data_IF_731064122793
#
_entry.id   IF_731064122793
#
_cell.length_a   1.000
_cell.length_b   1.000
_cell.length_c   1.000
_cell.angle_alpha   90.00
_cell.angle_beta   90.00
_cell.angle_gamma   90.00
#
_symmetry.space_group_name_H-M   'P 1'
#
loop_
_entity.id
_entity.type
_entity.pdbx_description
1 polymer ?
#
# COMPACT_ATOMS: atom_id res chain seq x y z
N UNK A 1 2.41 3.11 -8.05
CA UNK A 1 3.41 2.09 -7.82
C UNK A 1 2.67 0.69 -6.95
N UNK A 2 2.69 -0.47 -7.28
CA UNK A 2 1.66 -1.13 -6.55
C UNK A 2 2.61 -1.21 -5.57
N UNK A 3 1.63 -1.84 -4.38
CA UNK A 3 2.21 -2.41 -3.12
C UNK A 3 2.61 -3.69 -2.69
N UNK A 4 3.77 -4.39 -2.68
CA UNK A 4 4.29 -5.93 -2.42
C UNK A 4 3.75 -6.31 -0.94
N UNK A 5 4.83 -5.30 -0.12
CA UNK A 5 4.47 -5.16 1.41
C UNK A 5 4.31 -4.01 1.88
N UNK A 6 4.56 -4.03 3.11
CA UNK A 6 4.40 -2.81 3.91
C UNK A 6 5.43 -2.81 5.17
N UNK A 7 5.83 -1.72 5.57
CA UNK A 7 6.28 -1.50 7.22
C UNK A 7 5.23 -0.06 7.68
N UNK A 8 4.47 -1.04 8.78
CA UNK A 8 3.48 -0.56 9.55
C UNK A 8 3.85 0.17 10.51
N UNK A 9 4.54 1.51 10.60
CA UNK A 9 5.24 1.86 11.94
C UNK A 9 4.00 2.50 12.67
N UNK A 10 3.01 2.63 12.79
CA UNK A 10 2.02 3.61 13.68
C UNK A 10 1.37 2.10 14.34
N UNK A 11 1.15 1.06 13.64
CA UNK A 11 0.99 -0.23 14.10
C UNK A 11 2.08 -1.29 15.30
N UNK A 12 3.39 -1.18 14.72
CA UNK A 12 4.25 -0.93 15.63
C UNK A 12 4.27 -0.29 16.60
N UNK A 13 4.11 0.89 16.52
CA UNK A 13 3.63 2.02 17.77
C UNK A 13 2.72 1.34 18.96
N UNK A 14 1.78 0.47 18.53
CA UNK A 14 0.59 0.32 19.11
C UNK A 14 -0.76 0.56 18.67
N UNK A 15 -1.01 1.40 17.56
CA UNK A 15 -1.81 1.97 16.62
C UNK A 15 -2.61 0.36 15.51
N UNK A 16 -2.55 -0.31 16.55
CA UNK A 16 -2.54 -1.51 14.96
C UNK A 16 -4.33 -1.51 15.24
N UNK A 17 -4.85 -1.53 14.01
CA UNK A 17 -6.40 -1.92 14.17
C UNK A 17 -7.14 -3.21 14.75
N UNK A 18 -6.03 -4.39 14.63
CA UNK A 18 -6.56 -5.59 15.07
C UNK A 18 -6.59 -5.62 17.05
N UNK A 19 -5.63 -4.52 17.54
CA UNK A 19 -5.73 -4.94 18.63
C UNK A 19 -6.73 -4.57 19.87
N UNK A 20 -6.98 -5.31 21.06
CA UNK A 20 -8.07 -4.92 21.47
C UNK A 20 -8.74 -6.56 21.59
N UNK A 21 -10.03 -6.60 21.52
CA UNK A 21 -10.88 -7.82 21.86
C UNK A 21 -10.88 -8.62 20.36
N UNK A 22 -10.86 -9.53 20.05
CA UNK A 22 -10.94 -9.89 18.42
C UNK A 22 -12.57 -10.53 18.62
N UNK A 23 -12.65 -10.47 17.17
CA UNK A 23 -14.31 -10.72 16.84
C UNK A 23 -14.33 -11.89 15.75
N UNK A 24 -14.09 -12.89 16.08
CA UNK A 24 -14.12 -14.32 15.60
C UNK A 24 -14.73 -14.33 14.02
N UNK A 25 -15.95 -13.76 13.89
CA UNK A 25 -16.65 -13.42 12.75
C UNK A 25 -16.09 -12.97 11.37
N UNK A 26 -14.68 -11.96 11.82
CA UNK A 26 -13.68 -11.62 10.66
C UNK A 26 -12.45 -12.01 10.94
N UNK A 27 -12.21 -13.17 11.44
CA UNK A 27 -10.85 -13.98 11.48
C UNK A 27 -9.85 -14.04 12.77
N UNK A 28 -9.17 -14.87 12.83
CA UNK A 28 -8.55 -15.14 14.22
C UNK A 28 -7.68 -13.96 14.48
N UNK A 29 -7.50 -14.83 15.97
CA UNK A 29 -6.89 -13.84 17.34
C UNK A 29 -6.05 -13.29 16.37
N UNK A 30 -4.83 -13.81 16.00
CA UNK A 30 -3.74 -13.88 15.37
C UNK A 30 -3.47 -14.33 13.68
N UNK A 31 -2.89 -13.54 13.21
CA UNK A 31 -3.25 -13.71 11.73
C UNK A 31 -1.65 -13.21 11.03
N UNK A 32 -1.53 -14.21 9.87
CA UNK A 32 -0.26 -14.19 9.12
C UNK A 32 0.22 -13.33 8.36
N UNK A 33 0.44 -11.80 8.21
CA UNK A 33 0.25 -11.50 7.04
C UNK A 33 1.54 -11.17 5.86
N UNK A 34 2.40 -12.51 5.92
CA UNK A 34 3.32 -12.70 4.52
C UNK A 34 2.63 -12.27 3.08
N UNK A 35 1.53 -12.59 2.89
CA UNK A 35 0.68 -12.07 1.81
C UNK A 35 -0.35 -11.26 1.66
N UNK A 36 -0.52 -10.21 2.84
CA UNK A 36 -1.64 -9.39 3.08
C UNK A 36 -1.70 -8.75 1.33
N UNK A 37 -0.90 -8.51 0.40
CA UNK A 37 -1.02 -8.01 -1.13
C UNK A 37 -1.36 -9.30 -2.09
N UNK A 38 -2.23 -9.78 -2.35
CA UNK A 38 -2.79 -11.15 -3.50
C UNK A 38 -1.26 -10.63 -4.56
N UNK A 39 -0.52 -11.80 -4.73
CA UNK A 39 0.54 -11.93 -5.78
C UNK A 39 -0.34 -11.72 -7.06
N UNK A 40 -1.48 -12.31 -7.29
CA UNK A 40 -2.17 -12.71 -8.65
C UNK A 40 -2.90 -11.59 -8.63
N UNK A 41 -3.42 -10.54 -7.92
CA UNK A 41 -4.21 -9.46 -8.27
C UNK A 41 -3.04 -8.23 -8.46
N UNK A 42 -1.58 -8.53 -7.76
CA UNK A 42 -0.34 -7.56 -8.50
C UNK A 42 0.10 -8.32 -9.91
N UNK A 43 0.02 -9.03 -10.43
CA UNK A 43 0.59 -9.77 -11.62
C UNK A 43 -0.49 -8.88 -12.55
N UNK A 44 -1.81 -9.36 -12.03
CA UNK A 44 -2.89 -8.66 -13.02
C UNK A 44 -2.70 -7.23 -13.34
N UNK A 45 -2.59 -6.20 -12.24
CA UNK A 45 -2.18 -4.76 -12.46
C UNK A 45 -0.96 -4.73 -12.99
N UNK A 46 -0.26 -5.78 -13.36
CA UNK A 46 1.07 -5.74 -14.03
C UNK A 46 0.91 -5.69 -15.65
N UNK A 47 -0.27 -6.71 -15.71
CA UNK A 47 -0.29 -7.14 -16.79
C UNK A 47 -1.76 -6.10 -17.73
N UNK A 48 -2.30 -5.55 -16.69
CA UNK A 48 -3.06 -4.31 -17.34
C UNK A 48 -2.20 -3.57 -17.52
N UNK A 49 -0.99 -2.86 -16.91
CA UNK A 49 -0.78 -1.64 -16.83
C UNK A 49 0.30 -2.00 -18.46
N UNK A 50 0.83 -2.76 -18.36
CA UNK A 50 1.32 -3.14 -19.57
C UNK A 50 0.81 -2.64 -21.07
N UNK A 51 -0.26 -3.37 -20.85
CA UNK A 51 -1.62 -3.29 -22.16
C UNK A 51 -1.89 -1.81 -22.21
N UNK A 52 -2.08 -1.35 -21.44
CA UNK A 52 -2.48 0.19 -21.75
C UNK A 52 -0.72 0.98 -21.61
N UNK A 53 0.02 0.32 -21.68
CA UNK A 53 1.76 1.57 -21.93
C UNK A 53 1.58 2.37 -20.69
N UNK A 54 0.96 1.75 -19.18
CA UNK A 54 1.72 2.45 -17.95
C UNK A 54 2.61 1.62 -17.66
N UNK A 55 3.42 2.95 -17.65
CA UNK A 55 5.02 2.04 -16.37
C UNK A 55 4.44 1.94 -14.90
N UNK A 56 4.37 0.90 -14.05
CA UNK A 56 3.76 0.60 -13.38
C UNK A 56 4.96 0.13 -12.31
N UNK A 57 5.34 0.96 -11.28
CA UNK A 57 6.48 0.56 -10.21
C UNK A 57 6.36 -0.85 -9.40
N UNK A 58 6.66 -1.22 -8.83
CA UNK A 58 6.48 -2.18 -7.72
C UNK A 58 7.30 -1.66 -6.11
N UNK A 59 6.77 -2.65 -5.04
CA UNK A 59 7.61 -1.86 -3.62
C UNK A 59 6.83 -1.95 -2.69
N UNK A 60 7.93 -1.79 -1.72
CA UNK A 60 7.65 -1.55 -0.12
C UNK A 60 6.83 0.24 0.70
N UNK A 61 5.95 -0.01 1.19
CA UNK A 61 5.12 1.11 1.33
C UNK A 61 5.02 1.00 3.17
N UNK A 62 5.77 2.35 3.53
CA UNK A 62 6.01 2.45 4.49
C UNK A 62 4.61 3.57 5.43
N UNK A 63 3.89 2.85 6.46
CA UNK A 63 2.72 3.71 6.53
C UNK A 63 3.16 4.38 7.88
N UNK A 64 2.97 5.67 8.07
CA UNK A 64 3.17 6.70 9.13
C UNK A 64 1.92 7.16 9.71
N UNK A 65 1.72 8.02 10.96
CA UNK A 65 0.48 8.48 11.32
C UNK A 65 0.51 9.82 10.84
N UNK A 66 1.59 10.70 10.39
CA UNK A 66 1.15 12.02 10.07
C UNK A 66 1.09 13.01 11.09
N UNK A 67 0.66 14.00 11.27
CA UNK A 67 0.17 14.78 9.92
C UNK A 67 1.49 15.34 9.33
N UNK A 68 2.65 15.71 10.11
CA UNK A 68 4.13 16.13 9.01
C UNK A 68 4.67 14.90 8.44
N UNK A 69 5.37 15.77 7.34
CA UNK A 69 6.02 15.12 6.26
C UNK A 69 7.40 14.80 6.96
N UNK A 70 8.55 13.24 7.02
CA UNK A 70 9.31 13.10 7.21
C UNK A 70 10.41 13.74 7.12
N UNK A 71 11.36 14.38 8.30
CA UNK A 71 12.55 14.89 8.35
C UNK A 71 13.48 13.83 7.03
N UNK A 72 14.58 14.62 6.63
CA UNK A 72 15.47 13.99 5.94
C UNK A 72 16.00 12.62 6.31
N UNK A 73 16.12 12.71 7.84
CA UNK A 73 17.07 11.70 8.72
C UNK A 73 15.93 10.75 8.52
N UNK A 74 14.75 10.59 8.91
CA UNK A 74 13.67 9.70 8.79
C UNK A 74 13.22 8.66 7.38
N UNK A 75 13.43 9.89 6.25
CA UNK A 75 13.76 9.58 5.12
C UNK A 75 14.63 8.48 4.95
N UNK A 76 15.80 8.31 5.26
CA UNK A 76 16.85 8.18 5.12
C UNK A 76 16.73 6.64 5.82
N UNK A 77 16.62 6.61 6.74
CA UNK A 77 15.84 5.17 8.20
C UNK A 77 15.12 4.44 7.29
N UNK A 78 14.14 4.96 6.96
CA UNK A 78 12.83 4.08 5.78
C UNK A 78 13.61 3.83 4.80
N UNK A 79 14.07 4.68 4.05
CA UNK A 79 15.16 4.02 2.89
C UNK A 79 15.78 2.73 3.08
N UNK A 80 16.50 3.06 4.46
CA UNK A 80 17.86 1.66 4.92
C UNK A 80 17.10 0.55 5.38
N UNK A 81 15.65 0.45 5.81
CA UNK A 81 15.02 -0.40 5.90
C UNK A 81 14.18 -1.22 4.90
N UNK A 82 14.49 -0.54 3.57
CA UNK A 82 14.05 -1.31 2.42
C UNK A 82 12.48 -0.37 2.43
N UNK A 83 12.08 0.50 2.48
CA UNK A 83 10.74 1.28 1.83
C UNK A 83 11.06 2.42 0.74
N UNK A 84 10.47 1.70 -0.30
CA UNK A 84 10.30 2.51 -1.74
C UNK A 84 9.16 4.30 -1.69
N UNK A 85 7.64 3.54 -1.20
CA UNK A 85 7.18 4.95 -0.25
C UNK A 85 6.76 5.26 0.90
N UNK A 86 6.50 6.14 1.10
CA UNK A 86 5.87 6.39 2.36
C UNK A 86 4.35 7.44 2.49
N UNK A 87 3.69 7.32 3.22
CA UNK A 87 2.62 7.92 3.26
C UNK A 87 1.44 7.70 3.99
N UNK A 88 0.28 8.43 5.33
CA UNK A 88 -0.57 8.28 5.99
C UNK A 88 -1.27 7.35 5.99
N UNK A 89 -1.45 6.45 5.25
CA UNK A 89 -2.35 5.28 4.91
C UNK A 89 -2.40 3.97 4.41
N UNK A 90 -4.07 3.24 3.80
CA UNK A 90 -3.49 2.05 3.13
C UNK A 90 -3.15 0.78 4.36
N UNK A 91 -1.93 0.73 4.91
CA UNK A 91 -1.33 -0.43 5.82
C UNK A 91 -2.32 -1.05 7.03
N UNK A 92 -3.09 0.00 7.51
CA UNK A 92 -4.25 0.05 8.62
C UNK A 92 -5.52 -0.60 7.56
N UNK A 93 -5.94 -0.73 6.57
CA UNK A 93 -7.07 -0.98 5.54
C UNK A 93 -6.82 -1.97 5.51
N UNK A 94 -5.67 -2.31 4.75
CA UNK A 94 -4.98 -3.96 4.31
C UNK A 94 -5.04 -5.03 5.44
N UNK A 95 -4.41 -4.47 6.17
CA UNK A 95 -4.26 -5.33 7.46
C UNK A 95 -5.83 -5.86 7.99
N UNK A 96 -7.00 -4.89 8.35
CA UNK A 96 -8.06 -5.17 7.79
C UNK A 96 -8.44 -5.95 7.17
N UNK A 97 -8.27 -5.67 5.74
CA UNK A 97 -9.07 -6.34 5.20
C UNK A 97 -8.82 -7.81 4.66
N UNK A 98 -7.28 -7.70 4.77
CA UNK A 98 -7.00 -9.40 4.95
C UNK A 98 -7.47 -10.05 5.95
N UNK A 99 -6.91 -9.84 7.07
CA UNK A 99 -7.43 -10.57 8.22
C UNK A 99 -9.11 -11.15 8.05
N UNK A 100 -9.92 -9.89 7.83
CA UNK A 100 -11.41 -10.44 7.30
C UNK A 100 -11.40 -11.48 6.13
N UNK A 101 -10.30 -11.88 5.48
CA UNK A 101 -10.51 -13.05 4.51
C UNK A 101 -10.66 -12.28 2.89
N UNK A 102 -10.40 -10.95 2.64
CA UNK A 102 -10.58 -10.28 1.31
C UNK A 102 -8.94 -10.44 0.59
N UNK A 103 -8.94 -10.65 -0.63
CA UNK A 103 -7.69 -10.39 -1.44
C UNK A 103 -7.75 -8.81 -1.66
N UNK A 104 -6.52 -8.34 -0.92
CA UNK A 104 -5.89 -7.06 -1.18
C UNK A 104 -5.43 -6.70 -2.27
N UNK A 105 -5.19 -5.63 -3.03
CA UNK A 105 -3.99 -5.23 -3.96
C UNK A 105 -4.24 -3.38 -3.28
N UNK A 106 -3.17 -3.00 -3.38
CA UNK A 106 -2.44 -1.67 -2.55
C UNK A 106 -1.88 -1.08 -4.03
N UNK A 107 -2.58 -0.08 -4.34
CA UNK A 107 -1.53 0.53 -5.22
C UNK A 107 -1.71 2.10 -4.62
N UNK A 108 -0.45 2.86 -4.47
CA UNK A 108 0.08 4.09 -4.48
C UNK A 108 0.33 4.95 -5.16
N UNK A 109 -0.39 6.24 -5.22
CA UNK A 109 -0.03 7.26 -6.00
C UNK A 109 1.38 8.02 -6.00
N UNK A 110 2.18 8.19 -6.01
CA UNK A 110 3.59 8.96 -6.17
C UNK A 110 3.44 10.41 -6.86
N UNK A 111 3.25 11.24 -5.57
CA UNK A 111 3.26 12.32 -6.01
C UNK A 111 4.25 13.95 -6.28
N UNK A 112 5.29 13.37 -5.23
CA UNK A 112 6.72 14.15 -4.87
C UNK A 112 7.69 13.49 -4.24
N UNK A 113 8.82 13.16 -4.54
CA UNK A 113 10.02 12.52 -4.14
C UNK A 113 10.31 13.08 -2.71
N UNK A 114 10.42 12.44 -1.34
CA UNK A 114 10.70 12.70 -0.03
C UNK A 114 12.24 13.32 -0.26
N UNK A 115 12.80 13.93 0.55
CA UNK A 115 13.70 14.89 0.30
C UNK A 115 14.67 14.33 2.02
N UNK A 116 15.69 13.86 1.52
CA UNK A 116 16.75 13.02 2.04
C UNK A 116 17.75 14.11 2.55
N UNK A 117 17.90 15.15 2.41
CA UNK A 117 19.61 16.47 2.69
C UNK A 117 18.27 17.83 3.39
N UNK A 118 19.39 17.72 4.32
CA UNK A 118 18.96 19.29 4.88
C UNK A 118 19.59 20.77 4.02
N UNK A 119 20.07 20.12 3.12
CA UNK A 119 20.76 20.95 1.96
C UNK A 119 20.12 21.47 0.97
N UNK A 120 18.66 20.81 0.45
CA UNK A 120 17.91 20.93 -0.40
C UNK A 120 16.93 21.98 0.16
N UNK A 121 16.65 22.87 -0.28
CA UNK A 121 15.05 23.96 0.38
C UNK A 121 14.59 23.49 -0.91
N UNK A 122 13.88 22.44 -0.94
CA UNK A 122 12.81 22.82 -2.07
C UNK A 122 11.40 22.37 -0.71
N UNK A 123 10.07 23.19 -0.62
CA UNK A 123 9.29 22.76 0.03
C UNK A 123 8.13 21.60 -0.78
N UNK A 124 7.68 21.29 0.24
CA UNK A 124 6.49 20.01 -0.53
C UNK A 124 5.52 20.96 -0.26
N UNK A 125 4.59 21.52 -1.35
CA UNK A 125 3.58 22.23 -1.16
C UNK A 125 2.11 21.11 -1.32
N UNK A 126 1.22 21.55 -0.33
CA UNK A 126 -0.45 20.34 -1.07
C UNK A 126 -0.40 20.95 -2.49
N UNK A 127 -0.26 22.01 -2.77
CA UNK A 127 -0.89 22.33 -4.05
C UNK A 127 -0.42 21.33 -5.22
N UNK A 128 1.34 21.50 -4.98
CA UNK A 128 2.27 20.34 -6.13
C UNK A 128 1.32 19.05 -5.91
N UNK A 129 1.14 18.29 -4.54
CA UNK A 129 0.85 17.02 -4.45
C UNK A 129 -0.75 16.88 -5.46
N UNK A 130 -1.29 17.63 -4.98
CA UNK A 130 -3.00 17.87 -6.45
C UNK A 130 -2.70 18.31 -7.42
N UNK A 131 -1.92 18.76 -7.63
CA UNK A 131 -1.78 19.16 -9.46
C UNK A 131 -1.18 17.42 -10.00
N UNK A 132 -0.04 17.06 -9.50
CA UNK A 132 0.80 15.63 -9.62
C UNK A 132 -0.39 14.26 -9.58
N UNK A 133 -2.12 14.81 -8.44
CA UNK A 133 -2.75 13.85 -8.48
C UNK A 133 -3.67 14.07 -9.75
N UNK A 134 -3.94 15.14 -9.91
CA UNK A 134 -4.83 15.33 -11.36
C UNK A 134 -4.04 14.85 -12.67
N UNK A 135 -2.53 15.07 -12.82
CA UNK A 135 -2.48 14.17 -13.91
C UNK A 135 -2.26 12.33 -13.99
N UNK A 136 -2.32 12.21 -12.66
CA UNK A 136 -2.21 10.72 -11.88
C UNK A 136 -3.68 9.95 -12.39
N UNK A 137 -4.74 10.78 -11.88
CA UNK A 137 -6.09 9.95 -11.79
C UNK A 137 -6.79 9.47 -13.16
N UNK A 138 -6.24 9.70 -14.53
CA UNK A 138 -7.04 9.58 -15.48
C UNK A 138 -5.98 7.90 -15.76
N UNK A 139 -4.98 8.04 -15.42
CA UNK A 139 -4.08 6.83 -15.63
C UNK A 139 -4.67 5.57 -14.78
N UNK A 140 -4.66 6.12 -13.34
CA UNK A 140 -5.19 5.58 -12.27
C UNK A 140 -6.64 4.56 -12.09
N UNK A 141 -7.85 5.83 -13.02
CA UNK A 141 -8.87 5.54 -13.58
C UNK A 141 -8.63 4.41 -14.59
N UNK A 142 -7.95 4.36 -15.79
CA UNK A 142 -7.99 3.19 -16.94
C UNK A 142 -7.26 2.09 -16.39
N UNK A 143 -6.23 2.01 -14.94
CA UNK A 143 -5.50 0.52 -14.93
C UNK A 143 -7.02 0.25 -13.90
N UNK A 144 -7.58 0.86 -12.71
CA UNK A 144 -8.38 0.55 -11.89
C UNK A 144 -9.44 -0.15 -13.26
N UNK A 145 -10.13 0.40 -13.62
CA UNK A 145 -11.24 -0.46 -14.63
C UNK A 145 -10.81 -1.55 -15.41
N UNK A 146 -9.15 -1.04 -16.25
CA UNK A 146 -9.18 -2.69 -16.68
C UNK A 146 -8.58 -3.56 -15.47
N UNK A 147 -7.72 -3.33 -14.68
CA UNK A 147 -8.31 -4.93 -13.13
C UNK A 147 -9.19 -5.19 -13.35
N UNK A 148 -10.56 -4.20 -12.87
CA UNK A 148 -11.96 -4.77 -12.40
C UNK A 148 -12.37 -5.97 -13.86
N UNK A 149 -12.29 -5.58 -14.99
CA UNK A 149 -12.96 -5.97 -15.99
C UNK A 149 -12.64 -7.36 -16.41
N UNK A 150 -10.82 -7.61 -15.86
CA UNK A 150 -10.32 -8.94 -16.35
C UNK A 150 -10.36 -9.23 -14.45
N UNK A 151 -10.62 -8.81 -13.43
CA UNK A 151 -10.57 -10.05 -12.38
C UNK A 151 -11.44 -10.83 -12.46
N UNK A 152 -10.29 -12.16 -12.24
CA UNK A 152 -10.55 -13.96 -12.04
C UNK A 152 -11.82 -13.67 -10.44
N UNK A 153 -12.64 -14.29 -10.62
CA UNK A 153 -13.40 -15.22 -10.02
C UNK A 153 -13.32 -15.37 -8.67
N UNK A 154 -13.52 -15.21 -7.54
CA UNK A 154 -13.04 -15.22 -6.42
C UNK A 154 -13.14 -16.62 -6.00
N UNK A 155 -12.04 -17.24 -5.48
CA UNK A 155 -11.46 -19.01 -5.33
C UNK A 155 -11.79 -18.94 -3.77
N UNK A 156 -12.39 -19.22 -2.67
CA UNK A 156 -12.73 -19.77 -1.72
C UNK A 156 -11.55 -20.20 -1.15
N UNK A 157 -11.32 -21.07 -1.33
CA UNK A 157 -9.41 -22.01 -1.31
C UNK A 157 -8.25 -21.56 -1.08
N UNK A 158 -8.96 -19.83 -1.91
CA UNK A 158 -7.30 -18.76 -1.47
C UNK A 158 -7.64 -18.55 0.07
N UNK A 159 -8.35 -18.48 0.39
CA UNK A 159 -8.66 -18.04 1.74
C UNK A 159 -8.77 -19.34 2.92
N UNK A 160 -9.03 -20.70 2.99
CA UNK A 160 -8.98 -21.62 3.44
C UNK A 160 -7.39 -22.37 3.72
N UNK A 161 -6.44 -21.86 3.06
CA UNK A 161 -5.38 -21.83 2.22
C UNK A 161 -4.44 -21.11 2.65
N UNK A 162 -5.02 -19.99 3.35
CA UNK A 162 -3.73 -19.24 4.26
C UNK A 162 -3.66 -19.80 5.60
N UNK A 163 -2.04 -19.52 6.09
CA UNK A 163 -0.88 -19.90 7.23
C UNK A 163 -1.97 -19.42 8.32
N UNK A 164 -2.51 -20.75 9.16
CA UNK A 164 -2.98 -20.62 10.53
C UNK A 164 -1.87 -20.64 11.42
N UNK A 165 -1.60 -20.02 12.36
CA UNK A 165 -0.63 -19.99 13.95
C UNK A 165 -0.98 -21.37 14.12
#
# INVERSE_FOLDING_TARGET
>A
MVIEDHIFLAGMAGYNPLRGPNQGAFGPRFSIHTRTYSPQLRALAHKVAAQLGITLHEGVYVSLTGPSFETPAEVRMLRAWGGDAVGMSTAAEAIVAYHAGMRVLGISSITNLSIDSTAVRQEISHEEVLRAGRQIVPRLAALLRGILRDLPPFDPEEIENRPEI
#
